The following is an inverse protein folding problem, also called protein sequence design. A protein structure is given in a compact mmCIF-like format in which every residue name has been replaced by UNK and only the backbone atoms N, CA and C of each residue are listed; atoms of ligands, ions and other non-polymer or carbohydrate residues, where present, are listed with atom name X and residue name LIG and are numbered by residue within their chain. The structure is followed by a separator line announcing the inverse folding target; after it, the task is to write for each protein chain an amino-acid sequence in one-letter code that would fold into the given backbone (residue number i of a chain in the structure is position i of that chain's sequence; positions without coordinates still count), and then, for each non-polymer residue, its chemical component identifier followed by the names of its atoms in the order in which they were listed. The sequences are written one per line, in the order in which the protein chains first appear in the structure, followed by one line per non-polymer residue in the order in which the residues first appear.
data_IF_957532791511
#
_entry.id   IF_957532791511
#
_cell.length_a   1.000
_cell.length_b   1.000
_cell.length_c   1.000
_cell.angle_alpha   90.00
_cell.angle_beta   90.00
_cell.angle_gamma   90.00
#
_symmetry.space_group_name_H-M   'P 1'
#
loop_
_entity.id
_entity.type
_entity.pdbx_description
1 polymer ?
#
# COMPACT_ATOMS: atom_id res chain seq x y z
N UNK A 1 2.32 -12.40 -23.25
CA UNK A 1 3.84 -12.85 -23.07
C UNK A 1 3.67 -13.96 -21.90
N UNK A 2 4.04 -15.22 -21.59
CA UNK A 2 3.72 -16.32 -20.67
C UNK A 2 5.28 -15.94 -19.56
N UNK A 3 5.18 -15.74 -18.93
CA UNK A 3 6.04 -15.36 -18.16
C UNK A 3 5.50 -16.48 -16.57
N UNK A 4 6.35 -17.86 -16.54
CA UNK A 4 5.93 -19.10 -16.12
C UNK A 4 6.40 -18.93 -14.71
N UNK A 5 5.62 -18.75 -14.28
CA UNK A 5 6.04 -19.01 -12.49
C UNK A 5 6.26 -20.81 -12.18
N UNK A 6 7.70 -20.20 -12.40
CA UNK A 6 8.08 -21.82 -11.62
C UNK A 6 8.13 -21.70 -10.26
N UNK A 7 7.58 -22.98 -9.74
CA UNK A 7 7.84 -23.64 -8.89
C UNK A 7 8.66 -23.23 -7.64
N UNK A 8 8.86 -22.26 -7.09
CA UNK A 8 10.34 -22.72 -5.59
C UNK A 8 9.51 -23.36 -4.56
N UNK A 9 8.73 -24.45 -4.45
CA UNK A 9 8.30 -25.70 -3.69
C UNK A 9 9.54 -26.90 -3.64
N UNK A 10 10.56 -26.64 -3.20
CA UNK A 10 11.80 -27.46 -2.85
C UNK A 10 12.50 -26.83 -1.75
N UNK A 11 11.79 -25.77 -0.68
CA UNK A 11 13.28 -26.11 0.72
C UNK A 11 13.59 -26.95 1.65
N UNK A 12 14.74 -27.58 1.23
CA UNK A 12 15.97 -28.07 1.80
C UNK A 12 15.69 -29.19 3.04
N UNK A 13 15.53 -30.37 3.04
CA UNK A 13 16.45 -30.73 3.66
C UNK A 13 18.25 -31.40 3.66
N UNK A 14 18.45 -30.63 3.20
CA UNK A 14 20.02 -30.53 2.92
C UNK A 14 20.96 -30.63 4.27
N UNK A 15 20.84 -31.98 4.13
CA UNK A 15 22.16 -32.16 5.76
C UNK A 15 23.22 -31.14 5.40
N UNK A 16 23.40 -30.31 6.27
CA UNK A 16 24.93 -29.31 6.19
C UNK A 16 25.54 -29.99 7.17
N UNK A 17 27.08 -30.11 7.13
CA UNK A 17 27.50 -30.57 7.92
C UNK A 17 27.95 -29.87 9.32
N UNK A 18 27.84 -30.97 10.31
CA UNK A 18 27.24 -30.33 11.73
C UNK A 18 28.56 -29.71 12.17
N UNK A 19 28.44 -28.74 13.01
CA UNK A 19 29.88 -28.55 14.16
C UNK A 19 29.18 -29.18 14.91
N UNK A 20 30.33 -29.83 15.88
CA UNK A 20 29.99 -30.53 16.88
C UNK A 20 29.64 -30.06 18.42
N UNK A 21 29.50 -28.44 17.53
CA UNK A 21 28.83 -27.49 19.10
C UNK A 21 27.61 -27.36 18.82
N UNK A 22 27.33 -27.78 18.07
CA UNK A 22 25.67 -27.53 17.19
C UNK A 22 24.86 -28.59 17.62
N UNK A 23 25.41 -29.88 18.13
CA UNK A 23 25.32 -31.03 17.88
C UNK A 23 23.65 -31.52 18.99
N UNK A 24 23.61 -30.84 20.07
CA UNK A 24 22.58 -30.51 20.93
C UNK A 24 21.33 -29.96 20.70
N UNK A 25 21.79 -28.76 20.13
CA UNK A 25 20.66 -27.87 19.32
C UNK A 25 19.77 -28.67 18.01
N UNK A 26 20.72 -29.17 17.11
CA UNK A 26 20.36 -30.22 16.07
C UNK A 26 19.92 -31.44 16.68
N UNK A 27 19.68 -31.80 17.84
CA UNK A 27 19.53 -33.39 18.19
C UNK A 27 18.10 -32.63 18.76
N UNK A 28 17.83 -31.74 18.99
CA UNK A 28 16.48 -30.97 19.69
C UNK A 28 15.42 -30.52 18.83
N UNK A 29 16.19 -30.00 17.76
CA UNK A 29 15.17 -30.05 16.11
C UNK A 29 14.71 -31.40 15.85
N UNK A 30 15.69 -32.25 15.92
CA UNK A 30 15.12 -33.93 15.30
C UNK A 30 13.96 -34.25 15.90
N UNK A 31 13.69 -34.24 17.12
CA UNK A 31 13.25 -34.69 17.78
C UNK A 31 11.51 -34.08 18.48
N UNK A 32 11.86 -32.48 17.60
CA UNK A 32 10.21 -31.53 17.71
C UNK A 32 10.96 -30.38 18.97
N UNK A 33 11.96 -30.85 19.66
CA UNK A 33 12.20 -29.87 20.93
C UNK A 33 12.37 -28.10 20.35
N UNK A 34 11.46 -27.74 19.84
CA UNK A 34 11.89 -26.51 19.06
C UNK A 34 12.28 -25.39 19.82
N UNK A 35 11.57 -25.35 21.18
CA UNK A 35 12.36 -24.30 22.32
C UNK A 35 13.67 -24.63 22.62
N UNK A 36 13.74 -25.76 22.73
CA UNK A 36 15.22 -26.15 23.29
C UNK A 36 16.16 -25.78 22.32
N UNK A 37 15.93 -26.20 21.08
CA UNK A 37 16.85 -25.83 20.07
C UNK A 37 17.24 -24.48 19.72
N UNK A 38 16.21 -23.59 20.00
CA UNK A 38 16.12 -22.02 20.17
C UNK A 38 17.44 -21.70 21.11
N UNK A 39 16.94 -22.06 22.45
CA UNK A 39 17.77 -21.86 23.17
C UNK A 39 19.18 -22.32 23.56
N UNK A 40 19.54 -23.07 22.70
CA UNK A 40 20.63 -23.83 22.48
C UNK A 40 21.84 -22.89 21.31
N UNK A 41 20.55 -22.66 20.80
CA UNK A 41 21.27 -22.06 19.42
C UNK A 41 21.84 -20.29 20.19
N UNK A 42 21.08 -19.44 20.69
CA UNK A 42 21.13 -18.51 21.10
C UNK A 42 21.78 -18.54 21.95
N UNK A 43 22.38 -19.22 23.13
CA UNK A 43 23.25 -19.03 24.18
C UNK A 43 24.69 -19.53 23.24
N UNK A 44 24.67 -19.76 21.73
CA UNK A 44 25.94 -19.52 20.87
C UNK A 44 26.38 -18.46 20.52
N UNK A 45 25.41 -17.56 20.32
CA UNK A 45 25.17 -16.02 19.65
C UNK A 45 26.27 -15.34 19.95
N UNK A 46 27.17 -15.33 21.88
CA UNK A 46 28.03 -14.94 21.61
C UNK A 46 29.41 -15.51 22.00
N UNK A 47 29.34 -16.51 21.45
CA UNK A 47 30.65 -17.03 22.02
C UNK A 47 31.70 -16.64 21.46
N UNK A 48 33.02 -16.80 21.85
CA UNK A 48 34.00 -16.00 21.75
C UNK A 48 34.75 -16.09 20.34
N UNK A 49 33.95 -17.24 19.53
CA UNK A 49 34.39 -17.38 18.27
C UNK A 49 33.81 -17.29 17.50
N UNK A 50 33.99 -15.51 16.73
CA UNK A 50 32.55 -15.04 16.14
C UNK A 50 32.13 -15.89 14.95
N UNK A 51 32.67 -17.16 14.45
CA UNK A 51 32.10 -17.86 13.27
C UNK A 51 30.70 -18.43 14.06
N UNK A 52 31.25 -19.05 15.44
CA UNK A 52 29.88 -19.89 15.75
C UNK A 52 28.73 -18.83 15.94
N UNK A 53 28.88 -18.06 16.66
CA UNK A 53 27.79 -16.67 16.29
C UNK A 53 26.95 -16.80 15.27
N UNK A 54 28.08 -16.45 13.79
CA UNK A 54 27.11 -16.66 12.37
C UNK A 54 26.67 -17.31 12.28
N UNK A 55 26.63 -18.57 12.86
CA UNK A 55 25.94 -19.87 12.67
C UNK A 55 24.73 -19.95 12.88
N UNK A 56 24.87 -19.84 14.40
CA UNK A 56 23.46 -19.27 15.71
C UNK A 56 22.75 -18.69 15.21
N UNK A 57 23.14 -17.62 14.39
CA UNK A 57 22.05 -16.76 13.81
C UNK A 57 21.50 -16.83 12.56
N UNK A 58 22.18 -17.75 11.31
CA UNK A 58 21.67 -18.57 10.47
C UNK A 58 21.03 -19.52 10.85
N UNK A 59 21.07 -20.39 11.68
CA UNK A 59 20.04 -21.13 12.32
C UNK A 59 19.03 -20.97 12.81
N UNK A 60 19.04 -20.32 13.52
CA UNK A 60 17.86 -18.94 14.36
C UNK A 60 16.84 -18.37 13.13
N UNK A 61 17.76 -18.04 12.32
CA UNK A 61 16.80 -17.24 11.04
C UNK A 61 16.09 -18.51 10.28
N UNK A 62 16.52 -19.72 9.52
CA UNK A 62 15.84 -20.65 9.50
C UNK A 62 14.87 -21.33 10.59
N UNK A 63 15.07 -21.43 11.63
CA UNK A 63 14.02 -21.82 12.43
C UNK A 63 12.95 -20.88 12.27
N UNK A 64 13.33 -19.95 12.91
CA UNK A 64 12.20 -18.97 12.67
C UNK A 64 11.37 -18.55 11.53
N UNK A 65 12.08 -18.78 10.27
CA UNK A 65 11.38 -18.87 8.81
C UNK A 65 10.53 -20.10 8.50
N UNK A 66 10.26 -21.44 9.28
CA UNK A 66 10.01 -22.55 8.63
C UNK A 66 8.90 -22.61 9.44
N UNK A 67 7.71 -22.34 8.76
CA UNK A 67 6.35 -22.46 8.57
C UNK A 67 6.06 -23.97 9.45
N UNK A 68 6.35 -25.06 9.65
CA UNK A 68 6.22 -26.13 10.32
C UNK A 68 5.80 -26.11 12.11
N UNK A 69 6.90 -25.04 12.38
CA UNK A 69 7.25 -24.84 13.34
C UNK A 69 6.49 -23.25 13.79
N UNK A 70 4.75 -23.97 14.05
CA UNK A 70 3.64 -22.73 14.06
C UNK A 70 3.96 -21.35 15.03
N UNK A 71 4.31 -21.92 16.01
CA UNK A 71 4.82 -21.29 17.31
C UNK A 71 5.46 -20.08 17.55
N UNK A 72 6.73 -20.81 16.36
CA UNK A 72 7.82 -20.00 16.53
C UNK A 72 8.08 -19.34 15.18
N UNK A 73 7.26 -19.14 14.02
CA UNK A 73 7.20 -18.43 12.67
C UNK A 73 6.78 -17.31 13.04
N UNK A 74 7.70 -16.71 12.51
CA UNK A 74 7.95 -15.31 12.36
C UNK A 74 9.36 -15.06 11.44
N UNK A 75 8.76 -14.61 10.15
CA UNK A 75 9.43 -13.70 9.25
C UNK A 75 10.45 -12.56 9.66
N UNK A 76 9.83 -11.39 9.90
CA UNK A 76 10.87 -10.51 11.06
C UNK A 76 11.34 -10.72 11.94
N UNK A 77 11.26 -11.45 12.67
CA UNK A 77 12.43 -12.20 13.89
C UNK A 77 13.28 -13.02 12.61
N UNK A 78 13.05 -13.54 11.89
CA UNK A 78 14.05 -14.50 11.00
C UNK A 78 15.21 -13.25 10.73
N UNK A 79 14.22 -12.73 9.28
CA UNK A 79 14.94 -11.81 8.83
C UNK A 79 16.13 -10.71 9.65
N UNK A 80 15.75 -10.11 11.23
CA UNK A 80 16.82 -9.75 11.87
C UNK A 80 18.00 -10.78 12.02
N UNK A 81 17.49 -12.30 12.48
CA UNK A 81 19.04 -13.11 12.43
C UNK A 81 19.89 -13.21 11.76
N UNK A 82 19.44 -13.05 10.26
CA UNK A 82 20.17 -13.28 8.98
C UNK A 82 20.35 -11.84 8.69
N UNK A 83 20.22 -11.11 8.91
CA UNK A 83 20.65 -9.91 9.16
C UNK A 83 21.83 -10.16 10.18
N UNK A 84 21.40 -10.12 11.38
CA UNK A 84 22.92 -10.10 11.76
C UNK A 84 24.00 -10.91 11.91
N UNK A 85 23.88 -12.21 11.39
CA UNK A 85 24.40 -13.16 10.51
C UNK A 85 25.47 -12.67 9.52
N UNK A 86 24.65 -11.92 8.65
CA UNK A 86 25.35 -11.44 7.32
C UNK A 86 26.31 -9.98 8.13
N UNK A 87 26.16 -9.29 9.49
CA UNK A 87 26.72 -8.32 9.73
C UNK A 87 28.01 -8.94 10.46
N UNK A 88 27.86 -9.95 11.21
CA UNK A 88 29.35 -10.82 12.08
C UNK A 88 29.56 -11.17 10.88
N UNK A 89 29.39 -11.95 10.02
CA UNK A 89 30.06 -12.59 8.82
C UNK A 89 31.50 -11.46 8.19
N UNK A 90 30.48 -10.80 7.90
CA UNK A 90 31.66 -9.22 7.57
C UNK A 90 33.09 -8.93 8.59
N UNK A 91 32.78 -9.44 9.65
CA UNK A 91 33.85 -8.89 10.64
C UNK A 91 35.08 -9.71 10.51
N UNK A 92 34.94 -11.58 9.97
CA UNK A 92 35.52 -12.51 10.12
C UNK A 92 36.86 -12.45 10.01
N UNK A 93 37.85 -12.54 9.89
CA UNK A 93 39.70 -13.32 9.79
C UNK A 93 38.64 -14.69 8.68
N UNK A 94 40.31 -14.54 8.10
CA UNK A 94 40.32 -15.67 6.54
C UNK A 94 40.11 -16.91 7.28
N UNK A 95 40.71 -17.42 8.87
CA UNK A 95 40.02 -18.68 9.32
C UNK A 95 39.14 -18.95 9.76
N UNK A 96 38.32 -17.96 9.59
CA UNK A 96 36.61 -17.66 10.70
C UNK A 96 35.91 -18.21 9.10
N UNK A 97 36.21 -17.40 8.50
CA UNK A 97 35.37 -17.34 6.55
C UNK A 97 35.64 -19.10 6.26
N UNK A 98 36.87 -19.33 6.03
CA UNK A 98 37.25 -20.95 5.89
C UNK A 98 36.67 -22.40 6.78
N UNK A 99 36.15 -22.04 8.01
CA UNK A 99 35.43 -22.54 8.82
C UNK A 99 34.23 -23.11 8.58
N UNK A 100 33.17 -21.72 7.75
CA UNK A 100 32.00 -21.43 7.86
C UNK A 100 31.67 -22.11 6.26
N UNK A 101 33.13 -21.97 5.46
CA UNK A 101 32.69 -22.36 4.05
C UNK A 101 32.58 -23.84 3.85
N UNK A 102 33.58 -24.35 5.00
CA UNK A 102 34.18 -26.33 4.80
C UNK A 102 32.70 -26.83 5.40
N UNK A 103 31.46 -25.81 5.91
CA UNK A 103 30.22 -26.28 6.31
C UNK A 103 28.85 -25.52 5.66
N UNK A 104 29.31 -25.21 4.44
CA UNK A 104 28.84 -24.36 3.01
C UNK A 104 28.11 -23.34 3.16
N UNK A 105 28.89 -22.64 4.57
CA UNK A 105 27.97 -21.26 5.15
C UNK A 105 28.79 -20.06 4.42
N UNK A 106 28.42 -19.45 3.26
CA UNK A 106 28.78 -18.30 2.64
C UNK A 106 28.07 -17.30 2.51
N UNK A 107 28.75 -15.76 2.81
CA UNK A 107 28.18 -14.36 2.56
C UNK A 107 26.86 -15.02 1.21
N UNK A 108 26.81 -14.91 0.21
CA UNK A 108 26.07 -15.54 -0.83
C UNK A 108 25.05 -16.43 -0.10
N UNK A 109 25.29 -17.34 0.53
CA UNK A 109 24.24 -18.28 1.51
C UNK A 109 23.43 -17.43 2.18
N UNK A 110 24.14 -16.68 3.24
CA UNK A 110 23.22 -15.56 4.35
C UNK A 110 22.73 -14.72 3.27
N UNK A 111 22.87 -13.91 2.20
CA UNK A 111 22.41 -12.92 1.43
C UNK A 111 20.86 -13.51 0.59
N UNK A 112 20.83 -14.76 -0.17
CA UNK A 112 20.10 -15.54 -0.17
C UNK A 112 19.15 -15.90 0.17
N UNK A 113 19.59 -16.15 1.72
CA UNK A 113 18.38 -16.25 2.88
C UNK A 113 17.63 -15.12 2.99
N UNK A 114 18.02 -14.08 2.98
CA UNK A 114 17.51 -12.45 3.32
C UNK A 114 16.90 -12.05 1.63
N UNK A 115 17.09 -12.60 1.05
CA UNK A 115 16.01 -12.09 -0.47
C UNK A 115 15.07 -13.05 -0.15
N UNK A 116 15.64 -14.72 0.28
CA UNK A 116 13.88 -15.80 0.92
C UNK A 116 13.06 -15.19 1.64
N UNK A 117 13.45 -14.10 2.67
CA UNK A 117 12.78 -14.31 3.38
C UNK A 117 11.73 -12.72 3.05
N UNK A 118 12.24 -11.96 2.47
CA UNK A 118 11.87 -10.39 2.15
C UNK A 118 10.79 -11.23 0.94
N UNK A 119 11.14 -12.27 0.35
CA UNK A 119 10.06 -13.22 -1.24
C UNK A 119 9.02 -13.14 -0.24
N UNK A 120 9.01 -14.04 0.69
CA UNK A 120 7.89 -14.75 1.65
C UNK A 120 7.11 -13.98 2.57
N UNK A 121 7.76 -12.73 2.83
CA UNK A 121 7.11 -11.49 3.58
C UNK A 121 6.55 -10.61 2.62
N UNK A 122 6.94 -10.74 1.34
CA UNK A 122 5.99 -9.81 0.22
C UNK A 122 5.29 -10.76 -0.08
N UNK A 123 5.12 -11.86 -0.77
CA UNK A 123 3.98 -12.60 -1.00
C UNK A 123 2.80 -12.68 -0.04
N UNK A 124 3.03 -12.84 1.55
CA UNK A 124 2.15 -12.51 2.53
C UNK A 124 1.96 -11.05 2.10
N UNK A 125 2.11 -10.10 2.54
CA UNK A 125 1.88 -8.41 2.22
C UNK A 125 0.96 -8.87 1.00
N UNK A 126 1.26 -9.26 -0.57
CA UNK A 126 0.56 -8.86 -1.48
C UNK A 126 -1.13 -9.70 -1.21
N UNK A 127 -0.61 -10.82 -0.26
CA UNK A 127 -1.85 -12.02 -0.38
C UNK A 127 -3.38 -11.39 0.88
N UNK A 128 -2.50 -10.53 1.77
CA UNK A 128 -3.59 -9.64 2.14
C UNK A 128 -3.49 -8.95 2.28
N UNK A 129 -2.93 -7.95 1.05
CA UNK A 129 -3.22 -6.53 0.29
C UNK A 129 -3.74 -5.46 1.37
N UNK A 130 -3.68 -4.90 2.23
CA UNK A 130 -3.58 -4.20 3.66
C UNK A 130 -2.54 -3.15 3.74
N UNK A 131 -3.33 -2.55 3.67
CA UNK A 131 -1.88 -1.00 4.25
C UNK A 131 -0.68 -1.60 5.11
N UNK A 132 -1.78 -1.87 6.43
CA UNK A 132 -0.48 -2.56 7.31
C UNK A 132 0.54 -3.13 6.86
N UNK A 133 0.09 -4.72 6.12
CA UNK A 133 1.11 -5.48 6.04
C UNK A 133 2.26 -4.85 5.21
N UNK A 134 2.13 -4.04 3.85
CA UNK A 134 2.92 -3.68 3.16
C UNK A 134 3.97 -2.37 4.24
N UNK A 135 3.06 -1.68 5.07
CA UNK A 135 3.90 -0.85 5.97
C UNK A 135 4.91 -1.34 7.12
N UNK A 136 4.33 -3.01 6.95
CA UNK A 136 5.62 -4.01 7.89
C UNK A 136 6.32 -4.42 7.25
N UNK A 137 6.13 -4.91 5.85
CA UNK A 137 7.05 -4.83 5.02
C UNK A 137 8.52 -3.68 5.00
N UNK A 138 7.81 -2.64 4.11
CA UNK A 138 8.80 -1.51 4.29
C UNK A 138 9.59 -1.23 5.51
N UNK A 139 9.01 -1.48 6.62
CA UNK A 139 9.61 -1.15 8.10
C UNK A 139 10.47 -1.87 8.23
N UNK A 140 10.37 -3.59 8.18
CA UNK A 140 11.31 -4.42 8.60
C UNK A 140 11.80 -5.03 7.92
N UNK A 141 12.14 -4.91 6.92
CA UNK A 141 13.38 -5.62 5.34
C UNK A 141 13.84 -4.79 4.84
N UNK A 142 14.86 -4.99 4.61
CA UNK A 142 15.65 -4.36 3.54
C UNK A 142 15.40 -4.68 2.13
N UNK A 143 15.23 -3.96 1.17
CA UNK A 143 15.46 -4.13 -0.32
C UNK A 143 16.08 -4.24 -0.85
N UNK A 144 16.50 -4.88 -2.16
CA UNK A 144 17.72 -5.16 -3.17
C UNK A 144 17.91 -3.90 -3.76
N UNK A 145 17.20 -3.14 -4.06
CA UNK A 145 17.01 -2.13 -4.88
C UNK A 145 15.59 -0.96 -4.47
N UNK A 146 15.67 0.42 -4.97
CA UNK A 146 14.71 1.36 -5.11
C UNK A 146 13.88 1.20 -5.59
N UNK A 147 14.07 0.38 -6.54
CA UNK A 147 12.79 0.58 -7.65
C UNK A 147 12.05 -0.69 -6.99
N UNK A 148 12.33 -1.26 -5.89
CA UNK A 148 11.62 -2.60 -5.42
C UNK A 148 10.79 -2.10 -4.46
N UNK A 149 11.98 -1.51 -3.56
CA UNK A 149 10.85 -0.34 -2.35
C UNK A 149 9.90 0.46 -3.10
N UNK A 150 10.04 1.09 -3.91
CA UNK A 150 8.86 1.67 -4.64
C UNK A 150 8.03 1.28 -4.68
N UNK A 151 7.84 -0.11 -5.90
CA UNK A 151 6.53 -1.21 -5.72
C UNK A 151 5.65 -1.52 -4.45
N UNK A 152 6.66 -1.25 -3.42
CA UNK A 152 5.78 -1.91 -2.43
C UNK A 152 5.22 -0.69 -1.64
N UNK A 153 5.82 0.67 -2.04
CA UNK A 153 5.33 1.92 -1.33
C UNK A 153 4.17 2.40 -2.32
N UNK A 154 4.35 2.11 -3.18
CA UNK A 154 2.80 2.23 -4.22
C UNK A 154 1.58 1.48 -3.67
N UNK A 155 1.91 0.34 -3.45
CA UNK A 155 0.63 -0.11 -3.34
C UNK A 155 0.23 -0.40 -1.66
N UNK A 156 1.27 0.24 -1.13
CA UNK A 156 0.90 0.87 0.20
C UNK A 156 0.08 2.61 0.38
N UNK A 157 0.63 2.98 -0.48
CA UNK A 157 -0.61 4.63 -0.55
C UNK A 157 -1.67 4.61 -1.22
N UNK A 158 -1.63 3.28 -2.23
CA UNK A 158 -3.40 2.65 -3.02
C UNK A 158 -4.07 2.29 -2.02
N UNK A 159 -3.76 1.54 -0.78
CA UNK A 159 -4.32 1.12 0.08
C UNK A 159 -4.49 1.99 1.32
N UNK A 160 -3.68 2.88 1.83
CA UNK A 160 -3.99 3.75 1.91
C UNK A 160 -4.59 5.12 2.21
N UNK A 161 -4.85 5.19 0.58
CA UNK A 161 -6.10 5.73 0.14
C UNK A 161 -7.39 5.61 0.20
N UNK A 162 -7.48 4.03 -0.10
CA UNK A 162 -8.65 3.65 0.26
C UNK A 162 -9.28 3.11 1.42
N UNK A 163 -8.26 3.29 2.44
CA UNK A 163 -8.67 3.50 3.94
C UNK A 163 -8.94 5.17 4.39
N UNK A 164 -8.05 6.04 3.81
CA UNK A 164 -9.07 7.61 3.97
C UNK A 164 -10.33 7.70 4.04
N UNK A 165 -10.06 7.02 2.50
CA UNK A 165 -12.16 7.44 1.89
C UNK A 165 -13.11 6.57 2.38
N UNK A 166 -12.44 5.70 3.25
CA UNK A 166 -13.68 4.61 4.14
C UNK A 166 -14.26 6.23 5.33
N UNK A 167 -13.06 6.47 6.05
CA UNK A 167 -13.97 7.49 6.62
C UNK A 167 -13.90 8.82 6.36
N UNK A 168 -13.57 8.72 4.93
CA UNK A 168 -13.84 10.12 4.33
C UNK A 168 -13.36 11.52 5.14
N UNK A 169 -13.16 11.90 6.12
CA UNK A 169 -12.61 13.17 7.17
C UNK A 169 -10.69 13.21 7.13
N UNK A 170 -11.12 14.72 7.31
CA UNK A 170 -9.81 15.54 7.63
C UNK A 170 -8.79 15.07 8.03
N UNK A 171 -9.18 14.63 9.70
CA UNK A 171 -8.35 14.02 10.24
C UNK A 171 -6.85 12.44 9.43
N UNK A 172 -7.86 12.00 9.01
CA UNK A 172 -7.60 10.71 8.49
C UNK A 172 -6.66 10.81 7.15
N UNK A 173 -7.31 11.75 6.46
CA UNK A 173 -6.60 12.34 5.14
C UNK A 173 -5.18 12.77 5.27
N UNK A 174 -4.63 13.52 6.41
CA UNK A 174 -3.86 15.10 6.99
C UNK A 174 -3.21 13.73 7.32
N UNK A 175 -3.28 12.26 8.25
CA UNK A 175 -2.76 11.67 9.00
C UNK A 175 -1.86 10.87 7.80
N UNK A 176 -2.35 10.18 6.74
CA UNK A 176 -1.77 9.25 5.71
C UNK A 176 -0.90 10.44 4.77
N UNK A 177 -1.34 11.54 4.48
CA UNK A 177 -0.56 12.50 3.82
C UNK A 177 0.81 12.55 4.26
N UNK A 178 0.59 13.43 5.71
CA UNK A 178 2.17 13.50 6.64
C UNK A 178 2.89 12.37 6.33
N UNK A 179 2.18 10.99 7.14
CA UNK A 179 3.00 10.06 7.16
C UNK A 179 3.59 9.34 5.85
N UNK A 180 3.35 9.75 4.61
CA UNK A 180 3.58 8.87 3.42
C UNK A 180 4.13 10.90 2.25
N UNK A 181 3.88 11.78 2.99
CA UNK A 181 4.13 12.44 1.91
C UNK A 181 5.41 12.53 0.81
N UNK A 182 6.41 12.08 0.91
CA UNK A 182 7.88 11.93 0.37
C UNK A 182 7.36 10.94 -0.64
N UNK A 183 7.18 9.53 0.03
CA UNK A 183 6.69 8.30 -1.53
C UNK A 183 5.61 8.66 -2.12
N UNK A 184 4.52 9.55 -1.71
CA UNK A 184 3.49 9.99 -2.54
C UNK A 184 3.92 10.86 -3.32
N UNK A 185 4.75 11.69 -3.56
CA UNK A 185 5.03 13.01 -4.49
C UNK A 185 5.94 11.82 -5.50
N UNK A 186 6.90 11.21 -4.73
CA UNK A 186 7.97 10.61 -5.49
C UNK A 186 7.68 9.29 -6.16
N UNK A 187 6.34 8.40 -5.47
CA UNK A 187 6.07 7.38 -6.24
C UNK A 187 4.64 7.06 -6.77
N UNK A 188 3.84 7.77 -5.81
CA UNK A 188 2.26 7.77 -6.14
C UNK A 188 1.94 9.27 -7.09
N UNK A 189 2.01 9.67 -7.77
CA UNK A 189 1.63 10.65 -7.85
C UNK A 189 0.15 11.64 -8.51
N UNK A 190 -0.56 10.39 -8.63
CA UNK A 190 -2.04 9.61 -8.81
C UNK A 190 -2.56 9.97 -7.50
N UNK A 191 -2.20 9.33 -6.20
CA UNK A 191 -2.58 9.02 -5.12
C UNK A 191 -2.10 10.43 -3.89
N UNK A 192 -1.34 11.10 -4.69
CA UNK A 192 -0.81 12.39 -3.87
C UNK A 192 -1.86 12.97 -4.48
N UNK A 193 -1.94 13.35 -5.75
CA UNK A 193 -2.91 14.40 -6.46
C UNK A 193 -4.33 14.09 -5.34
N UNK A 194 -4.88 12.84 -5.61
CA UNK A 194 -6.30 12.58 -4.80
C UNK A 194 -6.14 13.10 -3.37
N UNK A 195 -5.03 12.69 -2.72
CA UNK A 195 -4.85 13.57 -1.05
C UNK A 195 -4.41 14.84 -1.29
N UNK A 196 -3.82 15.63 -1.66
CA UNK A 196 -4.16 17.24 -1.84
C UNK A 196 -5.59 17.07 -1.96
N UNK A 197 -6.53 16.72 -2.87
CA UNK A 197 -7.43 17.30 -3.45
C UNK A 197 -9.01 16.68 -1.78
N UNK A 198 -8.37 15.58 -1.34
CA UNK A 198 -9.30 15.31 -0.02
C UNK A 198 -9.02 16.22 0.94
N UNK A 199 -7.76 16.69 1.02
CA UNK A 199 -7.11 17.29 2.37
C UNK A 199 -8.17 18.71 2.31
N UNK A 200 -8.09 19.29 1.19
CA UNK A 200 -8.60 20.87 0.64
C UNK A 200 -10.27 20.41 1.16
N UNK A 201 -10.47 19.80 0.21
CA UNK A 201 -12.10 19.35 0.35
C UNK A 201 -12.81 19.21 1.80
N UNK A 202 -12.40 18.18 2.33
CA UNK A 202 -13.04 17.54 3.96
C UNK A 202 -12.32 18.86 4.64
N UNK A 203 -11.18 19.41 4.85
CA UNK A 203 -11.24 20.55 5.56
C UNK A 203 -11.81 21.73 5.23
N UNK A 204 -12.34 22.20 4.25
CA UNK A 204 -13.50 23.15 3.79
C UNK A 204 -14.64 22.64 4.13
N UNK A 205 -15.47 21.59 4.43
CA UNK A 205 -16.16 21.01 4.63
C UNK A 205 -16.44 21.25 6.19
N UNK A 206 -15.01 20.80 7.10
CA UNK A 206 -15.15 20.77 8.78
C UNK A 206 -15.02 22.30 9.11
N UNK A 207 -14.52 23.39 8.48
CA UNK A 207 -14.00 24.41 9.15
C UNK A 207 -15.03 25.57 8.15
N UNK A 208 -15.10 25.25 7.05
CA UNK A 208 -15.75 26.36 5.95
C UNK A 208 -14.86 26.98 5.14
N UNK A 209 -15.17 27.50 4.14
CA UNK A 209 -14.18 28.16 2.71
C UNK A 209 -13.69 29.41 3.66
N UNK A 210 -14.05 29.81 4.67
CA UNK A 210 -13.65 31.42 5.31
C UNK A 210 -12.69 30.87 6.09
N UNK A 211 -12.14 29.40 6.65
CA UNK A 211 -10.80 28.89 6.84
C UNK A 211 -10.17 28.46 5.85
N UNK A 212 -9.97 28.96 4.45
CA UNK A 212 -8.88 28.79 3.70
C UNK A 212 -7.93 28.95 3.45
N UNK A 213 -7.20 30.85 4.35
CA UNK A 213 -6.00 31.41 4.33
C UNK A 213 -5.24 29.84 5.51
N UNK A 214 -5.92 29.51 6.44
CA UNK A 214 -5.42 28.91 7.21
C UNK A 214 -4.98 27.55 6.80
N UNK A 215 -5.96 26.90 6.00
CA UNK A 215 -5.41 25.49 5.64
C UNK A 215 -4.04 26.04 4.63
N UNK A 216 -3.72 27.41 3.85
CA UNK A 216 -2.40 27.31 3.12
C UNK A 216 -1.48 27.19 4.32
N UNK A 217 -1.48 27.96 5.17
CA UNK A 217 -0.53 28.14 6.09
C UNK A 217 -0.07 26.72 6.72
N UNK A 218 -1.28 25.71 6.78
CA UNK A 218 -0.91 24.43 7.44
C UNK A 218 -0.32 23.28 6.74
N UNK A 219 -0.62 23.64 4.99
CA UNK A 219 -0.01 22.60 4.17
C UNK A 219 0.07 23.80 3.01
N UNK A 220 1.41 24.50 3.18
CA UNK A 220 2.19 25.53 2.15
C UNK A 220 2.51 25.21 0.52
N UNK A 221 2.86 23.49 0.65
CA UNK A 221 3.04 22.66 -0.42
C UNK A 221 1.95 21.94 -1.26
N UNK A 222 0.46 22.44 -0.57
CA UNK A 222 -0.84 21.85 -1.62
C UNK A 222 -0.53 22.50 -2.92
N UNK A 223 -1.49 21.83 -3.99
CA UNK A 223 -1.63 22.02 -5.41
C UNK A 223 -2.40 22.90 -5.44
N UNK A 224 -3.49 23.39 -4.22
CA UNK A 224 -4.40 24.24 -4.35
C UNK A 224 -3.90 25.68 -4.19
N UNK A 225 -2.57 25.96 -3.51
CA UNK A 225 -2.35 27.05 -3.32
C UNK A 225 -1.48 27.40 -4.69
N UNK A 226 -0.73 26.88 -5.32
CA UNK A 226 -0.11 27.07 -6.78
C UNK A 226 -0.56 28.00 -7.57
N UNK A 227 -2.11 28.50 -7.64
CA UNK A 227 -2.53 29.63 -8.35
C UNK A 227 -3.67 30.25 -7.57
N UNK A 228 -3.38 31.07 -6.75
CA UNK A 228 -3.79 32.14 -5.73
C UNK A 228 -5.16 32.83 -6.71
N UNK A 229 -5.13 33.12 -7.92
CA UNK A 229 -6.26 33.58 -8.77
C UNK A 229 -7.58 32.77 -8.70
N UNK A 230 -7.18 31.73 -9.14
CA UNK A 230 -8.29 30.47 -9.27
C UNK A 230 -8.53 29.91 -8.49
N UNK A 231 -8.03 30.09 -6.75
CA UNK A 231 -8.81 29.80 -5.50
C UNK A 231 -9.60 31.04 -5.28
N UNK A 232 -9.21 32.29 -5.34
CA UNK A 232 -10.25 33.08 -5.15
C UNK A 232 -11.41 33.08 -5.74
N UNK A 233 -11.44 32.73 -6.95
CA UNK A 233 -12.68 32.60 -8.20
C UNK A 233 -13.64 32.08 -7.23
N UNK A 234 -12.94 30.44 -7.40
CA UNK A 234 -13.06 29.19 -6.45
C UNK A 234 -14.00 29.52 -5.41
N UNK A 235 -13.75 30.63 -4.43
CA UNK A 235 -14.05 30.63 -3.35
C UNK A 235 -15.26 31.40 -3.19
N UNK A 236 -15.47 32.53 -4.21
CA UNK A 236 -16.62 33.15 -4.81
C UNK A 236 -17.75 32.18 -4.89
N UNK A 237 -17.38 31.48 -5.40
CA UNK A 237 -18.80 30.20 -5.85
C UNK A 237 -18.93 28.91 -4.58
N UNK A 238 -18.41 28.84 -4.33
CA UNK A 238 -17.80 27.68 -3.06
C UNK A 238 -19.30 27.10 -2.92
N UNK A 239 -19.67 28.24 -2.21
CA UNK A 239 -21.51 27.74 -1.31
C UNK A 239 -22.21 27.95 -2.52
N UNK A 240 -22.08 28.40 -3.74
CA UNK A 240 -23.63 27.81 -4.56
C UNK A 240 -23.50 26.51 -4.47
N UNK A 241 -24.80 26.57 -5.02
CA UNK A 241 -25.98 25.58 -5.05
C UNK A 241 -25.90 25.39 -6.50
N UNK A 242 -25.85 26.53 -7.34
CA UNK A 242 -26.47 26.25 -9.05
C UNK A 242 -24.98 25.91 -9.66
N UNK A 243 -25.29 24.09 -10.28
CA UNK A 243 -24.31 24.07 -11.55
C UNK A 243 -23.79 25.12 -12.15
N UNK A 244 -24.36 25.46 -12.66
CA UNK A 244 -23.93 26.76 -13.77
C UNK A 244 -22.76 27.54 -12.91
N UNK A 245 -22.88 27.77 -11.66
CA UNK A 245 -21.42 28.61 -11.58
C UNK A 245 -20.22 28.01 -11.85
N UNK A 246 -20.19 26.51 -11.01
CA UNK A 246 -19.09 25.81 -11.64
C UNK A 246 -18.90 25.81 -13.03
N UNK A 247 -20.03 25.61 -13.55
CA UNK A 247 -19.44 25.14 -15.30
C UNK A 247 -18.96 26.45 -15.95
N UNK A 248 -19.62 27.98 -14.93
CA UNK A 248 -18.90 29.05 -15.91
C UNK A 248 -17.47 29.23 -15.16
N UNK A 249 -17.02 28.97 -14.02
CA UNK A 249 -16.00 28.99 -13.44
C UNK A 249 -14.97 28.31 -14.34
N UNK A 250 -14.89 26.88 -14.73
CA UNK A 250 -14.41 25.80 -15.63
C UNK A 250 -14.51 26.07 -16.98
N UNK A 251 -15.01 26.93 -17.54
CA UNK A 251 -14.57 27.90 -18.94
C UNK A 251 -13.79 29.20 -18.65
N UNK A 252 -13.41 29.53 -17.88
CA UNK A 252 -12.73 30.88 -17.17
C UNK A 252 -11.01 29.49 -16.55
N UNK A 253 -10.95 28.71 -16.28
CA UNK A 253 -10.31 27.70 -15.57
C UNK A 253 -10.49 26.55 -16.23
N UNK A 254 -10.54 25.80 -17.47
CA UNK A 254 -10.46 24.48 -17.76
C UNK A 254 -9.57 23.63 -17.72
N UNK A 255 -8.57 23.85 -16.82
CA UNK A 255 -7.29 23.13 -16.59
C UNK A 255 -7.23 23.31 -14.97
N UNK A 256 -6.24 21.80 -14.10
CA UNK A 256 -5.78 22.04 -13.06
C UNK A 256 -6.70 22.08 -12.02
N UNK A 257 -6.03 21.53 -11.22
CA UNK A 257 -6.43 21.30 -9.53
C UNK A 257 -8.11 22.13 -9.48
N UNK A 258 -8.15 23.33 -9.31
CA UNK A 258 -9.68 23.72 -9.32
C UNK A 258 -10.82 23.78 -10.28
N UNK A 259 -10.10 23.56 -11.77
CA UNK A 259 -11.25 22.84 -12.31
C UNK A 259 -11.96 21.78 -11.89
N UNK A 260 -11.01 20.59 -11.22
CA UNK A 260 -11.01 19.13 -10.71
C UNK A 260 -12.05 19.37 -9.41
N UNK A 261 -11.73 20.39 -9.05
CA UNK A 261 -12.58 20.33 -7.85
C UNK A 261 -13.85 20.95 -7.90
N UNK A 262 -13.93 22.13 -9.19
CA UNK A 262 -15.40 22.23 -9.50
C UNK A 262 -16.15 20.80 -10.39
N UNK A 263 -15.15 20.20 -10.76
CA UNK A 263 -16.18 19.18 -11.36
C UNK A 263 -16.43 18.01 -10.07
N UNK A 264 -15.69 18.08 -8.77
CA UNK A 264 -16.08 17.53 -8.20
C UNK A 264 -17.71 17.88 -7.05
N UNK A 265 -18.06 19.68 -7.75
CA UNK A 265 -18.73 20.18 -6.62
C UNK A 265 -19.85 20.15 -7.63
N UNK A 266 -19.90 20.35 -9.32
CA UNK A 266 -20.89 19.93 -9.90
C UNK A 266 -21.43 18.32 -9.67
N UNK A 267 -20.70 17.48 -9.74
CA UNK A 267 -21.02 15.95 -9.18
C UNK A 267 -21.87 15.94 -8.38
N UNK A 268 -21.71 16.62 -7.14
CA UNK A 268 -22.13 16.21 -5.83
C UNK A 268 -23.22 17.12 -6.00
N UNK A 269 -23.47 18.12 -6.30
CA UNK A 269 -24.52 18.70 -6.72
C UNK A 269 -25.68 17.91 -7.78
N UNK A 270 -25.43 17.08 -8.40
CA UNK A 270 -26.15 16.58 -9.64
C UNK A 270 -26.36 15.31 -8.86
N UNK A 271 -26.16 14.92 -8.08
CA UNK A 271 -26.13 13.47 -6.92
C UNK A 271 -26.92 13.63 -6.07
N UNK A 272 -27.31 15.14 -5.40
CA UNK A 272 -27.86 15.90 -4.25
C UNK A 272 -29.70 15.82 -4.99
N UNK A 273 -29.20 16.23 -6.53
CA UNK A 273 -30.99 16.64 -6.64
C UNK A 273 -31.84 14.81 -7.20
N UNK A 274 -30.91 13.61 -7.61
CA UNK A 274 -31.35 12.98 -6.79
C UNK A 274 -32.71 12.34 -8.43
N UNK A 275 -32.63 13.02 -9.33
CA UNK A 275 -33.57 12.88 -10.14
C UNK A 275 -32.91 12.80 -11.48
N UNK A 276 -34.00 11.74 -12.35
CA UNK A 276 -33.22 11.39 -13.99
C UNK A 276 -33.10 12.63 -14.57
N UNK A 277 -33.15 13.55 -14.98
CA UNK A 277 -32.71 14.28 -15.79
C UNK A 277 -31.60 14.93 -15.83
N UNK A 278 -31.45 15.46 -14.41
CA UNK A 278 -29.93 16.14 -13.79
C UNK A 278 -28.77 14.80 -14.11
N UNK A 279 -29.38 13.50 -13.81
CA UNK A 279 -28.40 13.00 -13.57
C UNK A 279 -27.96 12.23 -15.15
N UNK A 280 -28.91 11.93 -16.39
CA UNK A 280 -28.64 11.78 -17.62
C UNK A 280 -27.73 12.79 -18.07
N UNK A 281 -27.90 14.39 -17.93
CA UNK A 281 -27.46 15.60 -18.18
C UNK A 281 -26.23 15.30 -17.98
N UNK A 282 -25.64 15.23 -16.37
CA UNK A 282 -24.42 14.73 -16.19
C UNK A 282 -23.57 13.77 -16.97
N UNK A 283 -24.05 12.83 -17.10
CA UNK A 283 -23.46 11.39 -17.21
C UNK A 283 -23.24 11.58 -18.83
N UNK A 284 -24.00 12.72 -19.84
CA UNK A 284 -23.95 13.17 -20.87
C UNK A 284 -22.71 14.19 -21.29
N UNK A 285 -22.58 15.15 -20.56
CA UNK A 285 -21.98 15.91 -20.81
C UNK A 285 -20.46 15.78 -19.85
N UNK A 286 -20.71 14.47 -19.01
CA UNK A 286 -19.87 14.60 -18.53
C UNK A 286 -18.92 12.84 -18.40
N UNK A 287 -18.99 12.38 -19.74
CA UNK A 287 -18.83 10.99 -19.86
C UNK A 287 -17.57 10.07 -19.61
N UNK A 288 -17.01 10.73 -20.02
CA UNK A 288 -15.10 10.49 -19.35
C UNK A 288 -14.98 10.35 -17.63
N UNK A 289 -15.43 11.31 -17.20
CA UNK A 289 -15.50 11.32 -15.76
C UNK A 289 -16.70 9.96 -15.03
N UNK A 290 -17.77 10.21 -15.54
CA UNK A 290 -18.37 8.83 -14.92
C UNK A 290 -18.17 7.68 -15.74
N UNK A 291 -17.30 7.57 -16.67
CA UNK A 291 -17.17 6.01 -17.37
C UNK A 291 -16.45 5.08 -16.51
N UNK A 292 -15.56 5.65 -15.34
CA UNK A 292 -14.90 4.82 -14.09
C UNK A 292 -15.83 5.13 -12.68
N UNK A 293 -16.90 5.63 -12.42
CA UNK A 293 -17.54 5.60 -11.61
C UNK A 293 -18.87 4.76 -11.37
N UNK A 294 -18.07 3.47 -10.68
CA UNK A 294 -19.55 2.34 -10.34
C UNK A 294 -20.28 3.22 -9.42
N UNK A 295 -20.18 3.80 -8.53
CA UNK A 295 -21.16 4.26 -7.53
C UNK A 295 -22.34 5.33 -7.83
N UNK A 296 -21.26 6.12 -9.22
CA UNK A 296 -22.76 7.35 -9.89
C UNK A 296 -23.71 6.01 -10.31
N UNK A 297 -22.66 4.98 -11.07
CA UNK A 297 -24.15 4.17 -12.15
C UNK A 297 -24.79 3.20 -11.31
N UNK A 298 -24.92 3.06 -10.16
CA UNK A 298 -26.03 2.60 -9.34
C UNK A 298 -26.46 3.45 -8.79
N UNK A 299 -26.28 4.74 -7.93
CA UNK A 299 -26.94 5.24 -7.94
C UNK A 299 -28.05 6.18 -8.46
N UNK A 300 -27.23 6.22 -9.93
CA UNK A 300 -28.16 6.61 -11.07
C UNK A 300 -29.32 5.43 -11.61
N UNK A 301 -28.87 4.40 -11.71
CA UNK A 301 -29.70 2.74 -12.16
C UNK A 301 -30.88 2.80 -10.41
N UNK A 302 -30.55 3.12 -9.02
CA UNK A 302 -31.82 3.20 -8.14
C UNK A 302 -32.49 4.26 -8.50
N UNK A 303 -32.11 5.66 -8.82
CA UNK A 303 -33.48 6.65 -8.68
C UNK A 303 -34.25 6.29 -10.53
N UNK A 304 -33.24 5.55 -11.42
CA UNK A 304 -33.97 5.69 -12.73
C UNK A 304 -35.12 4.23 -12.51
N UNK A 305 -34.51 2.90 -11.82
CA UNK A 305 -35.54 2.16 -11.61
C UNK A 305 -36.67 2.31 -10.75
N UNK A 306 -36.28 3.41 -10.15
CA UNK A 306 -37.82 3.84 -8.75
C UNK A 306 -38.20 4.49 -9.87
N UNK A 307 -38.35 5.46 -10.61
CA UNK A 307 -39.03 6.25 -11.34
C UNK A 307 -39.77 5.52 -12.97
N UNK A 308 -38.76 4.69 -13.22
CA UNK A 308 -39.38 3.66 -14.27
C UNK A 308 -40.25 2.50 -14.32
N UNK A 309 -39.91 2.00 -13.62
CA UNK A 309 -40.55 0.81 -12.90
C UNK A 309 -39.66 -0.54 -13.07
N UNK A 310 -39.89 -2.07 -12.94
CA UNK A 310 -38.89 -3.16 -13.33
C UNK A 310 -39.00 -3.15 -14.64
N UNK A 311 -39.51 -2.50 -15.66
CA UNK A 311 -38.59 -2.96 -17.29
C UNK A 311 -38.06 -1.94 -17.79
N UNK A 312 -37.32 -0.83 -16.64
CA UNK A 312 -36.70 0.28 -17.06
C UNK A 312 -34.84 -0.28 -17.32
N UNK A 313 -34.76 -1.99 -16.68
CA UNK A 313 -33.06 -2.00 -17.22
C UNK A 313 -32.69 -1.69 -18.88
N UNK A 314 -33.55 -2.85 -19.44
CA UNK A 314 -33.41 -2.67 -20.99
C UNK A 314 -33.22 -1.27 -21.50
N UNK A 315 -34.38 -0.36 -20.88
CA UNK A 315 -33.84 1.28 -21.90
C UNK A 315 -32.90 1.82 -20.88
N UNK A 316 -32.42 1.47 -19.62
CA UNK A 316 -31.12 2.28 -18.99
C UNK A 316 -30.00 1.66 -19.61
N UNK A 317 -30.03 0.35 -20.21
CA UNK A 317 -28.75 -0.30 -20.24
C UNK A 317 -28.68 -0.03 -21.97
N UNK A 318 -29.77 0.38 -22.86
CA UNK A 318 -29.53 0.94 -24.34
C UNK A 318 -28.98 2.06 -24.06
N UNK A 319 -29.07 3.02 -23.11
CA UNK A 319 -29.32 4.89 -23.53
C UNK A 319 -27.77 4.54 -22.68
N UNK A 320 -27.01 3.71 -21.61
CA UNK A 320 -25.63 3.95 -20.87
C UNK A 320 -25.00 2.15 -20.77
N UNK A 321 -24.48 1.83 -22.60
CA UNK A 321 -23.94 0.69 -22.64
C UNK A 321 -22.48 0.41 -21.42
N UNK A 322 -22.18 1.44 -21.38
CA UNK A 322 -20.85 1.34 -20.44
C UNK A 322 -21.38 0.58 -19.05
N UNK A 323 -22.36 0.64 -18.63
CA UNK A 323 -22.96 0.15 -17.17
C UNK A 323 -22.84 -1.39 -17.37
N UNK A 324 -23.12 -2.30 -18.29
CA UNK A 324 -22.43 -3.64 -18.77
C UNK A 324 -21.24 -3.89 -17.79
N UNK A 325 -20.26 -2.25 -17.84
CA UNK A 325 -19.04 -3.11 -17.08
C UNK A 325 -19.10 -3.32 -15.34
N UNK A 326 -20.41 -2.81 -14.79
CA UNK A 326 -20.25 -2.49 -13.34
C UNK A 326 -21.58 -3.85 -12.62
N UNK A 327 -21.21 -3.92 -11.51
CA UNK A 327 -22.22 -4.69 -10.55
C UNK A 327 -23.28 -4.08 -10.30
N UNK A 328 -24.12 -3.17 -10.75
CA UNK A 328 -25.46 -3.18 -10.85
C UNK A 328 -26.78 -3.97 -10.27
N UNK A 329 -26.89 -3.61 -8.87
CA UNK A 329 -28.27 -4.44 -8.51
C UNK A 329 -29.32 -4.75 -9.66
N UNK A 330 -29.67 -4.94 -10.46
CA UNK A 330 -30.52 -4.86 -11.45
C UNK A 330 -31.91 -5.70 -11.06
#
# INVERSE_FOLDING_TARGET
MKIKLLLIAALFLGATPLFAQFKSAYKALKKGEVEEAITLFEARILDPKVYIGVEAEYQLARIFANPKYKEFFNLKQAFQYAKSAQRRYATLDAKGIRKLQKNKLSHLEIEGLQLQLLQKAQAQAEKENSYAAYQELIENFKFPSQSHREHIENARNQRAWILAQMTNDFRTYERYFRKHQASLDSVSPKEDSLFQMALLDSYTQLYGWSSYGSFEERFPKNKAIQNEQAAEDFIKIANSTNIRDFETYRLGHPKGYWSDLAYLYIYRLSMQKADIFSLDAFARKHKDYVAQKESFWQFFWQVYKAAKGPEAKEEFLQNYPITQNFKLNW
#
